data_IF_457335897940
#
_entry.id   IF_457335897940
#
_cell.length_a   1.000
_cell.length_b   1.000
_cell.length_c   1.000
_cell.angle_alpha   90.00
_cell.angle_beta   90.00
_cell.angle_gamma   90.00
#
_symmetry.space_group_name_H-M   'P 1'
#
loop_
_entity.id
_entity.type
_entity.pdbx_description
1 polymer ?
#
# COMPACT_ATOMS: atom_id res chain seq x y z
N UNK A 1 -3.07 14.52 -10.08
CA UNK A 1 -2.58 13.23 -9.15
C UNK A 1 -1.00 12.98 -9.24
N UNK A 2 -0.25 13.04 -8.14
CA UNK A 2 1.01 12.66 -8.09
C UNK A 2 1.18 10.87 -8.29
N UNK A 3 1.52 10.90 -9.32
CA UNK A 3 2.09 9.67 -9.94
C UNK A 3 3.34 9.19 -8.59
N UNK A 4 2.86 8.78 -7.66
CA UNK A 4 3.80 7.60 -6.33
C UNK A 4 4.89 6.53 -7.31
N UNK A 5 6.00 7.05 -8.18
CA UNK A 5 6.91 6.39 -8.77
C UNK A 5 7.80 4.87 -7.74
N UNK A 6 7.24 3.85 -7.27
CA UNK A 6 8.14 3.45 -6.83
C UNK A 6 9.17 2.70 -6.65
N UNK A 7 10.23 3.05 -6.44
CA UNK A 7 11.48 2.13 -6.36
C UNK A 7 11.17 0.40 -6.21
N UNK A 8 12.59 -0.16 -7.60
CA UNK A 8 12.84 -1.54 -7.00
C UNK A 8 13.15 -1.80 -5.50
N UNK A 9 12.75 -3.08 -5.10
CA UNK A 9 13.69 -3.80 -4.25
C UNK A 9 13.29 -2.92 -2.98
N UNK A 10 12.54 -1.96 -2.58
CA UNK A 10 12.34 -1.30 -1.69
C UNK A 10 10.70 -1.07 -0.88
N UNK A 11 11.22 -0.95 0.30
CA UNK A 11 9.83 -0.76 1.15
C UNK A 11 9.23 0.23 1.48
N UNK A 12 8.32 0.62 1.92
CA UNK A 12 7.39 1.96 1.91
C UNK A 12 6.33 1.19 3.29
N UNK A 13 6.49 2.04 4.17
CA UNK A 13 5.14 3.11 5.13
C UNK A 13 4.02 3.59 4.73
N UNK A 14 2.85 2.39 3.80
CA UNK A 14 1.93 3.64 2.99
C UNK A 14 0.32 3.33 4.09
N UNK A 15 -0.47 4.06 3.16
CA UNK A 15 -1.84 4.18 3.61
C UNK A 15 -2.50 3.88 2.75
N UNK A 16 -3.62 2.69 2.88
CA UNK A 16 -4.17 2.29 2.22
C UNK A 16 -5.92 2.68 1.95
N UNK A 17 -6.90 2.71 1.13
CA UNK A 17 -8.12 3.16 1.56
C UNK A 17 -8.88 2.03 0.43
N UNK A 18 -10.03 1.78 0.47
CA UNK A 18 -10.93 1.14 -0.24
C UNK A 18 -11.95 1.97 -0.78
N UNK A 19 -12.30 2.88 -1.80
CA UNK A 19 -12.55 4.18 -2.47
C UNK A 19 -14.12 3.13 -3.09
N UNK A 20 -14.70 1.93 -2.58
CA UNK A 20 -15.73 1.64 -3.10
C UNK A 20 -17.07 1.67 -2.10
N UNK A 21 -17.82 2.03 -2.17
CA UNK A 21 -19.28 2.22 -1.32
C UNK A 21 -19.55 1.00 -1.48
N UNK A 22 -19.78 -0.12 -1.79
CA UNK A 22 -20.15 -1.35 -1.30
C UNK A 22 -19.10 -2.27 -0.30
N UNK A 23 -18.34 -1.70 -0.10
CA UNK A 23 -17.42 -2.22 0.75
C UNK A 23 -17.36 -1.44 2.45
N UNK A 24 -17.26 -2.60 3.47
CA UNK A 24 -17.69 -2.01 4.47
C UNK A 24 -16.43 -1.41 5.08
N UNK A 25 -15.90 -1.47 4.58
CA UNK A 25 -13.98 -0.51 4.84
C UNK A 25 -13.85 0.78 3.89
N UNK A 26 -15.30 1.24 3.23
CA UNK A 26 -15.46 2.43 2.30
C UNK A 26 -14.81 3.38 3.09
N UNK A 27 -13.98 3.93 2.51
CA UNK A 27 -13.10 5.30 2.79
C UNK A 27 -12.62 5.34 4.70
N UNK A 28 -12.56 4.09 5.07
CA UNK A 28 -11.39 3.58 5.71
C UNK A 28 -10.35 3.41 5.61
N UNK A 29 -9.21 4.64 6.26
CA UNK A 29 -7.62 4.25 6.01
C UNK A 29 -7.14 3.01 6.68
N UNK A 30 -6.35 2.65 6.14
CA UNK A 30 -5.82 1.26 6.89
C UNK A 30 -4.29 1.47 6.43
N UNK A 31 -3.27 1.22 7.72
CA UNK A 31 -2.36 1.59 7.97
C UNK A 31 -1.06 0.44 7.54
N UNK A 32 -0.59 0.01 6.52
CA UNK A 32 0.18 -0.49 5.92
C UNK A 32 1.88 -0.47 5.98
N UNK A 33 2.25 -0.84 7.42
CA UNK A 33 3.71 -0.45 7.84
C UNK A 33 4.96 -0.95 7.01
N UNK A 34 4.42 -2.21 6.25
CA UNK A 34 5.39 -2.98 5.34
C UNK A 34 4.82 -3.19 3.86
N UNK A 35 5.14 -2.02 3.18
CA UNK A 35 4.49 -2.36 1.48
C UNK A 35 5.98 -2.38 0.83
N UNK A 36 6.45 -3.30 0.41
CA UNK A 36 7.37 -4.08 -0.71
C UNK A 36 7.26 -3.79 -1.92
N UNK A 37 7.90 -2.86 -2.80
CA UNK A 37 7.80 -2.97 -4.00
C UNK A 37 9.08 -3.78 -4.89
N UNK A 38 8.23 -4.28 -5.67
CA UNK A 38 8.84 -5.24 -6.50
C UNK A 38 9.16 -4.65 -8.51
N UNK A 39 10.73 -4.40 -8.72
CA UNK A 39 10.68 -3.96 -10.17
C UNK A 39 9.85 -2.46 -10.11
N UNK A 40 9.75 -1.76 -9.05
CA UNK A 40 8.71 -0.40 -9.00
C UNK A 40 7.49 -0.75 -9.23
N UNK A 41 6.98 -1.48 -9.08
CA UNK A 41 5.50 -2.08 -8.55
C UNK A 41 5.16 -2.15 -7.23
N UNK A 42 4.52 -1.30 -6.50
CA UNK A 42 4.39 -2.07 -5.33
C UNK A 42 3.27 -3.64 -4.91
N UNK A 43 3.57 -4.22 -4.00
CA UNK A 43 2.27 -5.13 -3.64
C UNK A 43 1.17 -5.20 -3.16
N UNK A 44 0.70 -5.30 -4.23
CA UNK A 44 -0.99 -5.21 -4.02
C UNK A 44 -1.34 -5.81 -2.30
N UNK A 45 -1.88 -4.48 -2.09
CA UNK A 45 -3.05 -5.07 -0.92
C UNK A 45 -4.34 -5.20 -0.82
N UNK A 46 -4.90 -5.94 -0.53
CA UNK A 46 -6.31 -6.87 -0.60
C UNK A 46 -6.96 -6.44 0.53
N UNK A 47 -8.30 -6.01 0.72
CA UNK A 47 -8.93 -5.84 1.50
C UNK A 47 -9.45 -7.10 2.19
N UNK A 48 -9.15 -7.19 3.39
CA UNK A 48 -9.67 -8.43 3.91
C UNK A 48 -11.43 -8.67 3.94
N UNK A 49 -12.23 -7.72 3.80
CA UNK A 49 -13.79 -7.95 3.76
C UNK A 49 -14.33 -8.23 2.08
N UNK A 50 -13.81 -6.97 1.66
CA UNK A 50 -14.91 -7.06 -0.20
C UNK A 50 -13.62 -8.09 -0.89
N UNK A 51 -12.70 -8.93 -0.17
CA UNK A 51 -11.53 -9.42 -1.37
C UNK A 51 -10.83 -8.66 -2.37
N UNK A 52 -11.41 -7.42 -2.70
CA UNK A 52 -10.50 -6.67 -3.95
C UNK A 52 -9.32 -5.58 -3.27
N UNK A 53 -8.53 -5.36 -4.20
CA UNK A 53 -7.32 -4.67 -4.33
C UNK A 53 -7.63 -3.62 -3.44
N UNK A 54 -7.03 -2.53 -2.72
CA UNK A 54 -7.12 -1.56 -1.85
C UNK A 54 -6.42 -0.40 -2.64
N UNK A 55 -7.14 0.79 -2.75
CA UNK A 55 -6.11 1.87 -3.30
C UNK A 55 -4.97 2.54 -2.13
N UNK A 56 -3.37 2.88 -2.89
CA UNK A 56 -2.72 3.72 -2.14
C UNK A 56 -2.55 4.68 -2.62
N UNK A 57 -2.84 5.41 -1.19
CA UNK A 57 -3.32 6.77 -0.91
C UNK A 57 -2.21 7.38 -0.26
N UNK A 58 -0.91 6.94 0.10
CA UNK A 58 0.03 7.72 0.49
C UNK A 58 1.40 6.60 0.58
N UNK A 59 2.82 6.91 0.54
CA UNK A 59 3.26 5.91 0.79
C UNK A 59 4.67 6.67 1.09
N UNK A 60 5.56 6.26 2.14
CA UNK A 60 6.60 6.76 2.53
C UNK A 60 8.03 5.89 2.74
N UNK A 61 9.22 6.12 1.63
CA UNK A 61 10.16 5.35 2.08
C UNK A 61 10.24 5.04 3.49
N UNK A 62 10.75 3.26 3.73
CA UNK A 62 11.46 3.29 5.30
C UNK A 62 12.74 3.27 5.13
N UNK A 63 13.68 4.08 6.10
CA UNK A 63 14.66 4.45 6.62
C UNK A 63 14.98 4.26 7.79
N UNK A 64 15.38 3.15 8.49
CA UNK A 64 15.65 2.42 7.58
C UNK A 64 15.10 1.39 6.86
N UNK A 65 15.52 0.56 5.85
CA UNK A 65 15.17 -0.27 5.33
C UNK A 65 14.92 -1.77 5.63
N UNK A 66 14.06 -2.60 6.28
CA UNK A 66 14.01 -3.63 7.03
C UNK A 66 14.85 -4.48 6.67
N UNK A 67 15.35 -5.53 7.60
CA UNK A 67 16.41 -6.86 7.57
C UNK A 67 15.57 -7.50 6.91
N UNK A 68 15.78 -8.11 5.37
CA UNK A 68 15.35 -9.15 4.85
C UNK A 68 15.90 -10.53 5.19
N UNK A 69 15.96 -11.02 6.59
CA UNK A 69 16.78 -12.26 6.86
C UNK A 69 16.77 -13.06 6.07
#
# INVERSE_FOLDING_TARGET
MSVTTFAPATYYAAVVQRLTETCPNYLQPIDVPQLYSNGGTPGGVQCGLCQHSMDIMSATVLDPQPEVC
#
